data_IF_793304783193
#
_entry.id   IF_793304783193
#
_cell.length_a   1.000
_cell.length_b   1.000
_cell.length_c   1.000
_cell.angle_alpha   90.00
_cell.angle_beta   90.00
_cell.angle_gamma   90.00
#
_symmetry.space_group_name_H-M   'P 1'
#
loop_
_entity.id
_entity.type
_entity.pdbx_description
1 polymer ?
#
# COMPACT_ATOMS: atom_id res chain seq x y z
N UNK A 1 8.26 9.83 36.88
CA UNK A 1 8.54 11.38 35.65
C UNK A 1 8.81 10.41 34.46
N UNK A 2 7.87 9.52 33.91
CA UNK A 2 7.66 8.72 32.60
C UNK A 2 7.00 9.73 31.61
N UNK A 3 7.46 10.41 31.42
CA UNK A 3 6.92 11.49 29.67
C UNK A 3 8.18 11.44 28.48
N UNK A 4 7.75 10.47 27.52
CA UNK A 4 8.15 11.22 26.48
C UNK A 4 9.23 10.11 25.53
N UNK A 5 9.02 8.72 25.40
CA UNK A 5 9.48 8.14 24.37
C UNK A 5 8.46 8.17 23.28
N UNK A 6 9.12 8.28 21.63
CA UNK A 6 8.32 8.32 20.76
C UNK A 6 7.80 7.00 21.05
N UNK A 7 6.04 6.84 20.46
CA UNK A 7 5.72 5.71 20.99
C UNK A 7 5.39 5.49 19.48
N UNK A 8 6.43 4.12 19.24
CA UNK A 8 6.99 3.49 17.90
C UNK A 8 5.36 2.68 18.07
N UNK A 9 4.61 1.80 18.90
CA UNK A 9 3.82 0.90 19.10
C UNK A 9 2.60 1.84 18.72
N UNK A 10 2.26 3.09 18.82
CA UNK A 10 1.08 3.80 18.65
C UNK A 10 1.62 4.54 16.80
N UNK A 11 2.88 4.75 16.54
CA UNK A 11 3.47 5.23 15.08
C UNK A 11 3.00 3.89 14.65
N UNK A 12 3.40 2.60 14.84
CA UNK A 12 3.42 1.11 13.60
C UNK A 12 1.81 1.22 13.25
N UNK A 13 0.57 1.50 14.58
CA UNK A 13 -0.26 1.36 14.21
C UNK A 13 -1.46 1.95 13.68
N UNK A 14 -0.35 3.08 12.69
CA UNK A 14 -0.93 3.87 11.86
C UNK A 14 -0.83 3.62 10.15
N UNK A 15 0.30 2.46 10.20
CA UNK A 15 0.46 2.17 8.96
C UNK A 15 -0.47 0.52 8.84
N UNK A 16 -1.73 0.61 8.57
CA UNK A 16 -2.52 -0.63 8.29
C UNK A 16 -1.86 -1.07 6.51
N UNK A 17 -1.40 -2.30 6.95
CA UNK A 17 -0.84 -2.89 5.65
C UNK A 17 -2.01 -3.54 4.82
N UNK A 18 -1.61 -3.44 3.41
CA UNK A 18 -2.42 -3.77 2.53
C UNK A 18 -2.25 -5.56 1.93
N UNK A 19 -3.09 -6.34 2.42
CA UNK A 19 -2.89 -7.69 1.65
C UNK A 19 -2.89 -7.08 -0.42
N UNK A 20 -2.64 -8.55 -0.42
CA UNK A 20 -3.02 -8.55 -2.28
C UNK A 20 -4.15 -9.56 -1.88
N UNK A 21 -5.06 -9.38 -2.62
CA UNK A 21 -6.45 -10.27 -1.92
C UNK A 21 -6.70 -10.88 -3.13
N UNK A 22 -6.54 -12.84 -3.18
CA UNK A 22 -6.84 -13.41 -3.96
C UNK A 22 -8.16 -14.28 -4.16
N UNK A 23 -8.99 -14.47 -4.48
CA UNK A 23 -10.15 -15.13 -4.22
C UNK A 23 -10.14 -16.40 -5.01
N UNK A 24 -10.77 -17.36 -3.83
CA UNK A 24 -10.83 -18.77 -4.48
C UNK A 24 -11.98 -19.13 -4.31
N UNK A 25 -12.36 -20.58 -5.05
CA UNK A 25 -13.41 -21.52 -5.04
C UNK A 25 -13.00 -22.56 -5.90
N UNK A 26 -14.31 -23.10 -5.95
CA UNK A 26 -14.00 -24.81 -5.84
C UNK A 26 -13.97 -25.86 -4.99
N UNK A 27 -13.56 -26.87 -5.29
CA UNK A 27 -13.52 -28.09 -4.61
C UNK A 27 -12.53 -29.07 -4.22
N UNK A 28 -11.36 -28.36 -3.36
CA UNK A 28 -10.28 -28.97 -3.10
C UNK A 28 -10.03 -28.54 -1.63
N UNK A 29 -9.78 -29.57 -0.92
CA UNK A 29 -9.59 -30.21 0.53
C UNK A 29 -8.28 -29.96 0.77
N UNK A 30 -7.15 -30.26 -0.27
CA UNK A 30 -5.66 -29.44 -0.03
C UNK A 30 -5.44 -28.24 -0.73
N UNK A 31 -6.75 -27.49 -0.73
CA UNK A 31 -6.37 -25.79 -0.60
C UNK A 31 -5.65 -25.40 0.42
N UNK A 32 -5.65 -25.52 1.63
CA UNK A 32 -4.95 -24.87 2.95
C UNK A 32 -3.66 -25.55 2.86
N UNK A 33 -3.16 -26.61 2.47
CA UNK A 33 -1.88 -27.13 2.45
C UNK A 33 -0.92 -25.95 1.47
N UNK A 34 -1.05 -25.75 0.45
CA UNK A 34 -0.22 -25.51 -0.91
C UNK A 34 -0.57 -23.77 -0.62
N UNK A 35 -2.08 -23.27 -0.36
CA UNK A 35 -1.95 -22.21 0.28
C UNK A 35 -1.11 -21.65 0.97
N UNK A 36 -0.85 -22.04 2.06
CA UNK A 36 0.28 -21.58 2.89
C UNK A 36 1.58 -21.81 2.29
N UNK A 37 2.04 -22.48 1.51
CA UNK A 37 3.10 -22.39 1.12
C UNK A 37 3.08 -21.40 0.08
N UNK A 38 2.09 -20.92 -1.03
CA UNK A 38 1.76 -19.31 -1.76
C UNK A 38 2.14 -18.30 -0.96
N UNK A 39 1.44 -18.22 0.36
CA UNK A 39 1.69 -16.99 0.93
C UNK A 39 2.91 -17.28 1.50
N UNK A 40 3.65 -18.05 2.15
CA UNK A 40 4.66 -17.77 2.63
C UNK A 40 5.72 -17.47 1.42
N UNK A 41 5.59 -17.76 0.32
CA UNK A 41 6.57 -17.21 -0.87
C UNK A 41 6.49 -16.36 -1.28
N UNK A 42 5.24 -16.03 -1.37
CA UNK A 42 5.41 -14.73 -1.96
C UNK A 42 5.90 -13.58 -1.19
N UNK A 43 5.22 -14.07 0.57
CA UNK A 43 5.60 -12.72 1.46
C UNK A 43 6.95 -13.04 2.07
N UNK A 44 8.36 -13.55 1.39
CA UNK A 44 9.66 -13.82 1.78
C UNK A 44 10.34 -13.70 0.44
N UNK A 45 9.83 -13.85 -1.04
CA UNK A 45 10.58 -14.07 -2.09
C UNK A 45 10.61 -12.55 -2.47
N UNK A 46 11.65 -11.60 -3.40
CA UNK A 46 11.79 -10.41 -3.84
C UNK A 46 11.43 -11.01 -5.38
N UNK A 47 10.13 -10.36 -5.79
CA UNK A 47 9.22 -10.41 -6.88
C UNK A 47 9.59 -8.90 -7.68
N UNK A 48 10.09 -9.39 -9.10
CA UNK A 48 10.82 -8.08 -10.60
C UNK A 48 9.46 -7.80 -11.11
N UNK A 49 8.84 -6.95 -10.58
CA UNK A 49 7.81 -6.23 -11.86
C UNK A 49 8.01 -5.81 -12.68
N UNK A 50 7.58 -6.17 -14.06
CA UNK A 50 7.90 -5.50 -15.35
C UNK A 50 7.03 -4.36 -15.57
N UNK A 51 6.98 -3.23 -15.87
CA UNK A 51 6.05 -2.76 -16.34
C UNK A 51 6.38 -2.03 -17.66
N UNK A 52 5.74 -2.14 -19.00
CA UNK A 52 6.23 -1.91 -20.28
C UNK A 52 7.53 -2.79 -20.71
N UNK A 53 7.73 -3.91 -20.24
CA UNK A 53 9.34 -4.43 -20.44
C UNK A 53 10.56 -4.21 -19.43
N UNK A 54 10.16 -2.50 -18.82
CA UNK A 54 11.46 -2.13 -17.77
C UNK A 54 11.13 -3.22 -16.68
N UNK A 55 11.82 -3.39 -15.87
CA UNK A 55 11.92 -3.41 -14.66
C UNK A 55 11.68 -2.88 -13.83
N UNK A 56 10.67 -2.58 -12.93
CA UNK A 56 10.14 -1.78 -12.05
C UNK A 56 11.84 -1.63 -11.23
N UNK A 57 12.16 -0.52 -10.54
CA UNK A 57 13.39 -0.02 -9.69
C UNK A 57 13.29 -0.94 -8.32
N UNK A 58 12.20 -1.29 -7.77
CA UNK A 58 12.24 -1.40 -6.54
C UNK A 58 11.40 -3.17 -6.47
N UNK A 59 12.19 -4.01 -5.73
CA UNK A 59 11.72 -5.31 -5.48
C UNK A 59 10.46 -5.32 -4.64
N UNK A 60 9.54 -6.13 -5.16
CA UNK A 60 8.28 -6.13 -4.33
C UNK A 60 8.21 -7.78 -3.98
N UNK A 61 7.21 -7.94 -2.73
CA UNK A 61 6.77 -8.75 -1.84
C UNK A 61 5.33 -8.99 -1.95
N UNK A 62 4.81 -9.83 -1.67
CA UNK A 62 3.16 -9.84 -1.73
C UNK A 62 2.51 -10.59 -0.63
N UNK A 63 2.10 -9.70 0.18
CA UNK A 63 1.44 -10.81 1.23
C UNK A 63 0.14 -10.64 0.72
N UNK A 64 -0.19 -12.34 0.79
CA UNK A 64 -1.20 -12.62 -0.22
C UNK A 64 -2.55 -12.87 0.94
N UNK A 65 -3.39 -12.51 0.72
CA UNK A 65 -4.49 -12.95 1.71
C UNK A 65 -5.98 -14.07 0.33
N UNK A 66 -6.03 -15.00 1.02
CA UNK A 66 -7.16 -15.70 0.51
C UNK A 66 -8.21 -15.70 0.96
N UNK A 67 -9.28 -15.68 0.05
CA UNK A 67 -10.60 -14.95 0.72
C UNK A 67 -11.83 -16.04 -0.38
N UNK A 68 -13.07 -16.53 0.19
CA UNK A 68 -13.99 -17.26 -0.42
C UNK A 68 -14.26 -16.02 -1.59
N UNK A 69 -14.38 -16.86 -2.93
CA UNK A 69 -14.94 -16.15 -3.71
C UNK A 69 -16.02 -15.29 -3.95
N UNK A 70 -16.66 -14.06 -4.46
CA UNK A 70 -17.84 -13.16 -4.13
C UNK A 70 -17.66 -11.95 -5.84
N UNK A 71 -18.42 -11.92 -6.20
CA UNK A 71 -18.86 -11.35 -7.10
C UNK A 71 -18.55 -9.84 -6.89
N UNK A 72 -18.56 -8.92 -5.73
CA UNK A 72 -18.07 -7.68 -4.99
C UNK A 72 -16.71 -7.91 -4.97
N UNK A 73 -16.12 -8.62 -4.97
CA UNK A 73 -14.34 -8.25 -4.92
C UNK A 73 -14.16 -8.58 -6.72
N UNK A 74 -14.61 -8.74 -7.45
CA UNK A 74 -14.46 -8.74 -8.97
C UNK A 74 -13.90 -7.46 -9.31
N UNK A 75 -12.81 -7.01 -10.30
CA UNK A 75 -12.91 -5.76 -10.50
C UNK A 75 -14.09 -5.44 -11.64
N UNK A 76 -14.26 -3.93 -11.69
CA UNK A 76 -15.62 -3.61 -12.54
C UNK A 76 -14.88 -1.99 -13.08
N UNK A 77 -15.57 -1.55 -14.04
CA UNK A 77 -15.70 -0.18 -14.86
C UNK A 77 -15.81 0.78 -13.99
N UNK A 78 -16.02 1.10 -12.55
CA UNK A 78 -16.62 2.26 -11.62
C UNK A 78 -15.59 2.09 -10.61
N UNK A 79 -14.91 1.10 -10.15
CA UNK A 79 -13.66 1.24 -9.05
C UNK A 79 -13.35 2.69 -9.03
N UNK A 80 -13.44 2.92 -7.92
CA UNK A 80 -13.03 4.23 -7.48
C UNK A 80 -11.33 3.68 -6.83
N UNK A 81 -10.24 4.47 -6.62
CA UNK A 81 -9.34 3.91 -6.63
C UNK A 81 -8.68 3.39 -5.43
N UNK A 82 -9.57 4.27 -4.33
CA UNK A 82 -9.97 3.97 -2.57
C UNK A 82 -10.77 2.66 -2.60
N UNK A 83 -10.87 2.01 -3.40
CA UNK A 83 -11.68 0.28 -3.86
C UNK A 83 -11.02 -0.21 -4.40
N UNK A 84 -9.66 -0.31 -4.84
CA UNK A 84 -8.46 -0.87 -5.48
C UNK A 84 -7.65 -2.08 -4.18
N UNK A 85 -7.80 -1.59 -2.70
CA UNK A 85 -7.80 -2.37 -2.18
C UNK A 85 -8.74 -3.53 -1.33
N UNK A 86 -10.02 -3.00 -2.00
CA UNK A 86 -10.49 -3.98 -1.81
C UNK A 86 -11.04 -5.11 -2.81
N UNK A 87 -10.63 -5.33 -4.19
CA UNK A 87 -11.00 -6.27 -4.86
C UNK A 87 -9.94 -7.14 -4.62
N UNK A 88 -10.20 -8.14 -5.59
CA UNK A 88 -9.68 -9.78 -5.83
C UNK A 88 -8.08 -8.80 -6.87
N UNK A 89 -7.39 -9.06 -6.82
CA UNK A 89 -6.58 -8.91 -7.85
C UNK A 89 -5.75 -10.63 -8.65
N UNK A 90 -6.81 -11.51 -8.10
CA UNK A 90 -6.92 -12.83 -9.11
C UNK A 90 -7.68 -13.69 -8.08
N UNK A 91 -8.17 -14.26 -9.59
CA UNK A 91 -9.28 -15.57 -9.13
C UNK A 91 -8.97 -16.70 -9.26
N UNK A 92 -9.31 -17.75 -8.36
CA UNK A 92 -8.50 -18.65 -8.34
C UNK A 92 -9.82 -20.09 -8.31
N UNK A 93 -10.00 -21.10 -9.16
CA UNK A 93 -10.51 -21.84 -9.02
C UNK A 93 -9.76 -23.17 -8.98
N UNK A 94 -10.23 -24.29 -8.09
CA UNK A 94 -9.55 -25.01 -7.37
C UNK A 94 -10.33 -26.63 -7.89
N UNK A 95 -9.65 -27.54 -8.07
CA UNK A 95 -10.44 -28.61 -8.77
C UNK A 95 -9.61 -29.89 -8.54
N UNK A 96 -9.97 -30.74 -6.83
CA UNK A 96 -9.74 -31.78 -6.65
C UNK A 96 -10.72 -32.91 -7.01
N UNK A 97 -10.73 -33.74 -7.91
CA UNK A 97 -11.30 -34.64 -8.26
C UNK A 97 -10.89 -36.20 -8.24
N UNK A 98 -11.64 -37.50 -8.70
CA UNK A 98 -11.08 -38.96 -8.26
C UNK A 98 -10.85 -39.29 -10.03
N UNK A 99 -11.42 -38.66 -10.52
CA UNK A 99 -11.61 -39.31 -12.04
C UNK A 99 -12.20 -38.38 -13.29
N UNK A 100 -12.10 -37.94 -14.35
CA UNK A 100 -12.94 -36.98 -15.41
C UNK A 100 -14.32 -37.46 -14.89
N UNK A 101 -15.10 -38.21 -14.74
CA UNK A 101 -16.00 -38.99 -14.78
C UNK A 101 -16.83 -38.07 -13.25
N UNK A 102 -16.24 -38.25 -12.58
CA UNK A 102 -16.09 -37.14 -10.97
C UNK A 102 -16.49 -36.01 -10.88
N UNK A 103 -15.01 -35.32 -12.03
CA UNK A 103 -15.12 -34.19 -13.01
C UNK A 103 -16.53 -33.30 -13.33
N UNK A 104 -16.89 -34.61 -14.51
CA UNK A 104 -18.51 -34.15 -15.47
C UNK A 104 -19.15 -34.15 -14.56
N UNK A 105 -19.23 -34.54 -13.34
CA UNK A 105 -20.84 -34.96 -12.53
C UNK A 105 -20.95 -34.26 -11.69
N UNK A 106 -19.96 -33.40 -10.84
CA UNK A 106 -19.41 -32.63 -9.27
C UNK A 106 -19.32 -31.86 -9.76
N UNK A 107 -18.18 -31.00 -10.56
CA UNK A 107 -17.45 -30.05 -10.40
C UNK A 107 -17.31 -28.67 -11.88
N UNK A 108 -17.51 -29.56 -13.01
CA UNK A 108 -17.57 -28.64 -13.99
C UNK A 108 -19.19 -27.96 -14.70
N UNK A 109 -20.04 -28.20 -13.62
CA UNK A 109 -20.82 -26.95 -13.56
C UNK A 109 -20.58 -26.00 -13.12
N UNK A 110 -20.32 -26.32 -11.79
CA UNK A 110 -19.89 -25.11 -10.65
C UNK A 110 -18.42 -24.35 -11.03
N UNK A 111 -17.63 -24.78 -11.98
CA UNK A 111 -16.23 -24.30 -12.56
C UNK A 111 -16.48 -23.02 -13.86
N UNK A 112 -17.60 -23.94 -14.38
CA UNK A 112 -18.30 -23.11 -15.56
C UNK A 112 -19.33 -21.96 -15.75
N UNK A 113 -20.11 -22.07 -14.14
CA UNK A 113 -20.67 -21.37 -13.87
C UNK A 113 -19.71 -19.63 -13.22
N UNK A 114 -18.86 -19.90 -12.39
CA UNK A 114 -17.75 -19.12 -11.81
C UNK A 114 -17.00 -18.37 -13.32
N UNK A 115 -16.48 -19.37 -14.00
CA UNK A 115 -16.18 -18.98 -15.24
C UNK A 115 -17.11 -17.90 -16.03
N UNK A 116 -17.90 -17.99 -15.83
CA UNK A 116 -19.38 -17.15 -16.97
C UNK A 116 -19.24 -15.89 -16.27
N UNK A 117 -19.93 -16.01 -14.76
CA UNK A 117 -19.51 -15.00 -14.35
C UNK A 117 -18.34 -14.16 -14.05
N UNK A 118 -17.46 -14.30 -14.06
CA UNK A 118 -15.53 -13.87 -14.27
C UNK A 118 -15.87 -13.19 -15.45
N UNK A 119 -16.29 -13.89 -16.39
CA UNK A 119 -16.24 -13.27 -18.00
C UNK A 119 -17.09 -12.48 -18.48
N UNK A 120 -17.94 -12.00 -17.86
CA UNK A 120 -19.07 -11.29 -17.86
C UNK A 120 -18.45 -9.58 -17.06
N UNK A 121 -16.91 -10.27 -16.85
CA UNK A 121 -16.25 -8.58 -16.34
C UNK A 121 -15.86 -8.20 -16.70
N UNK A 122 -15.12 -7.05 -17.48
CA UNK A 122 -14.01 -6.76 -17.56
C UNK A 122 -12.47 -7.04 -16.93
N UNK A 123 -11.15 -7.10 -17.64
CA UNK A 123 -10.15 -7.07 -16.76
C UNK A 123 -9.89 -7.92 -15.57
N UNK A 124 -11.08 -8.53 -15.29
CA UNK A 124 -10.65 -9.71 -14.42
C UNK A 124 -9.45 -10.81 -14.72
N UNK A 125 -8.75 -11.07 -13.61
CA UNK A 125 -7.71 -12.08 -14.03
C UNK A 125 -8.13 -12.91 -13.26
N UNK A 126 -7.84 -14.45 -13.74
CA UNK A 126 -8.38 -15.70 -13.14
C UNK A 126 -7.15 -16.66 -13.73
N UNK A 127 -7.09 -18.09 -12.87
CA UNK A 127 -6.81 -19.38 -13.31
C UNK A 127 -7.41 -20.65 -12.55
N UNK A 128 -7.12 -21.67 -13.00
CA UNK A 128 -7.58 -22.91 -12.71
C UNK A 128 -6.38 -23.85 -12.40
N UNK A 129 -6.13 -24.31 -10.90
CA UNK A 129 -5.38 -25.01 -10.58
C UNK A 129 -5.97 -26.41 -10.44
N UNK A 130 -5.90 -27.34 -10.91
CA UNK A 130 -5.48 -28.76 -11.59
C UNK A 130 -4.99 -29.61 -10.31
N UNK A 131 -5.44 -29.93 -9.31
CA UNK A 131 -4.83 -31.08 -8.41
C UNK A 131 -5.44 -32.50 -8.40
N UNK A 132 -4.14 -33.43 -8.76
CA UNK A 132 -4.74 -34.71 -9.21
C UNK A 132 -4.17 -35.73 -7.84
N UNK A 133 -4.09 -34.91 -6.78
CA UNK A 133 -3.26 -35.75 -5.74
C UNK A 133 -4.34 -37.23 -5.31
N UNK A 134 -6.04 -37.25 -5.39
CA UNK A 134 -6.93 -38.16 -5.39
C UNK A 134 -7.33 -39.44 -6.28
N UNK A 135 -6.42 -38.95 -7.59
CA UNK A 135 -6.48 -39.96 -8.63
C UNK A 135 -5.53 -41.09 -8.41
N UNK A 136 -6.18 -42.46 -8.32
CA UNK A 136 -5.16 -43.23 -7.94
C UNK A 136 -4.26 -43.49 -8.94
N UNK A 137 -4.10 -43.60 -10.11
CA UNK A 137 -2.73 -43.55 -11.29
C UNK A 137 -2.95 -42.65 -12.24
N UNK A 138 -1.74 -42.96 -12.82
CA UNK A 138 -0.99 -42.10 -14.01
C UNK A 138 -2.06 -41.80 -15.04
N UNK A 139 -2.97 -42.69 -15.85
CA UNK A 139 -3.88 -42.66 -16.72
C UNK A 139 -4.84 -41.94 -16.16
N UNK A 140 -5.63 -42.20 -14.94
CA UNK A 140 -6.51 -41.20 -14.02
C UNK A 140 -6.47 -40.03 -13.95
N UNK A 141 -5.16 -39.70 -13.75
CA UNK A 141 -4.49 -37.91 -14.12
C UNK A 141 -4.22 -37.60 -15.13
N UNK A 142 -3.87 -38.06 -16.06
CA UNK A 142 -3.65 -37.30 -17.74
C UNK A 142 -5.12 -37.56 -18.07
N UNK A 143 -6.25 -38.31 -18.26
CA UNK A 143 -7.42 -38.10 -18.66
C UNK A 143 -8.34 -36.94 -18.10
N UNK A 144 -8.00 -36.42 -16.35
CA UNK A 144 -8.95 -35.37 -15.64
C UNK A 144 -8.18 -34.18 -16.23
N UNK A 145 -6.62 -34.39 -16.64
CA UNK A 145 -6.16 -33.14 -16.97
C UNK A 145 -6.48 -32.88 -18.59
N UNK A 146 -6.32 -34.12 -18.89
CA UNK A 146 -7.19 -33.06 -20.52
C UNK A 146 -8.27 -33.31 -20.66
N UNK A 147 -9.37 -33.60 -20.02
CA UNK A 147 -10.45 -33.39 -20.39
C UNK A 147 -11.07 -31.94 -19.43
N UNK A 148 -10.29 -31.00 -18.54
CA UNK A 148 -10.17 -29.73 -18.01
C UNK A 148 -9.64 -28.89 -19.06
N UNK A 149 -8.77 -29.53 -19.54
CA UNK A 149 -7.76 -28.34 -20.46
C UNK A 149 -8.94 -28.45 -22.00
N UNK A 150 -9.27 -29.72 -22.38
CA UNK A 150 -10.56 -29.56 -23.59
C UNK A 150 -11.59 -28.56 -23.22
N UNK A 151 -12.64 -28.73 -22.12
CA UNK A 151 -13.37 -27.65 -21.75
C UNK A 151 -12.72 -26.29 -21.85
N UNK A 152 -11.63 -26.04 -21.08
CA UNK A 152 -11.12 -24.65 -21.44
C UNK A 152 -9.64 -24.41 -22.70
N UNK A 153 -10.27 -24.98 -23.50
CA UNK A 153 -8.73 -24.93 -24.83
C UNK A 153 -8.54 -23.42 -25.17
N UNK A 154 -9.56 -22.92 -24.98
CA UNK A 154 -8.86 -21.67 -25.45
C UNK A 154 -8.17 -20.91 -24.62
N UNK A 155 -8.07 -21.32 -23.37
CA UNK A 155 -7.29 -20.41 -22.23
C UNK A 155 -6.09 -21.51 -21.75
N UNK A 156 -5.45 -22.38 -22.84
CA UNK A 156 -4.61 -23.23 -22.36
C UNK A 156 -3.27 -22.95 -20.95
N UNK A 157 -3.01 -21.41 -21.43
CA UNK A 157 -2.39 -20.72 -20.12
C UNK A 157 -3.23 -20.12 -19.03
N UNK A 158 -3.86 -20.95 -18.51
CA UNK A 158 -4.77 -20.31 -17.31
C UNK A 158 -4.52 -21.65 -16.79
N UNK A 159 -4.27 -22.95 -17.00
CA UNK A 159 -4.50 -24.31 -16.47
C UNK A 159 -3.37 -24.75 -15.75
N UNK A 160 -3.31 -24.92 -14.43
CA UNK A 160 -1.80 -24.88 -13.76
C UNK A 160 -2.18 -27.13 -13.48
N UNK A 161 -0.89 -27.01 -13.77
CA UNK A 161 -1.24 -28.68 -13.13
C UNK A 161 -0.48 -28.79 -11.73
N UNK A 162 -1.13 -29.22 -10.60
CA UNK A 162 -0.66 -29.32 -9.16
C UNK A 162 -1.04 -30.98 -9.24
N UNK A 163 -0.10 -31.95 -9.13
CA UNK A 163 -0.70 -33.33 -8.92
C UNK A 163 -0.03 -33.74 -7.32
N UNK A 164 0.94 -33.16 -7.02
CA UNK A 164 0.66 -32.95 -5.23
C UNK A 164 1.44 -32.01 -4.70
N UNK A 165 1.10 -31.29 -4.00
CA UNK A 165 1.81 -30.36 -2.98
C UNK A 165 3.32 -30.44 -2.76
N UNK A 166 3.51 -31.50 -2.68
CA UNK A 166 5.06 -31.98 -2.52
C UNK A 166 6.08 -31.58 -3.77
N UNK A 167 5.01 -31.39 -5.30
CA UNK A 167 6.14 -31.81 -6.56
C UNK A 167 6.57 -30.00 -7.03
N UNK A 168 7.61 -29.79 -6.37
CA UNK A 168 8.39 -28.40 -6.01
C UNK A 168 8.77 -28.12 -7.87
N UNK A 169 8.13 -28.69 -9.10
CA UNK A 169 8.23 -28.33 -10.48
C UNK A 169 7.26 -27.52 -10.85
N UNK A 170 5.97 -28.28 -10.12
CA UNK A 170 4.95 -27.97 -10.42
C UNK A 170 4.08 -26.88 -9.99
N UNK A 171 4.83 -26.73 -8.37
CA UNK A 171 4.31 -25.53 -7.28
C UNK A 171 5.24 -24.41 -7.72
N UNK A 172 5.97 -24.28 -8.84
CA UNK A 172 6.97 -23.32 -9.14
C UNK A 172 6.24 -22.99 -10.28
N UNK A 173 5.58 -23.72 -10.94
CA UNK A 173 4.72 -23.46 -12.21
C UNK A 173 3.25 -22.29 -12.03
N UNK A 174 2.87 -22.91 -10.64
CA UNK A 174 1.79 -22.43 -10.49
C UNK A 174 2.30 -20.82 -9.70
N UNK A 175 3.10 -21.13 -8.76
CA UNK A 175 3.75 -19.23 -8.61
C UNK A 175 3.61 -18.52 -9.58
N UNK A 176 4.80 -18.74 -10.79
CA UNK A 176 4.74 -18.20 -12.07
C UNK A 176 3.57 -17.30 -12.82
N UNK A 177 2.65 -18.22 -12.80
CA UNK A 177 1.33 -18.33 -13.23
C UNK A 177 0.24 -17.03 -12.45
N UNK A 178 0.31 -17.58 -10.76
CA UNK A 178 -0.17 -16.60 -9.99
C UNK A 178 0.72 -15.32 -10.07
N UNK A 179 1.91 -14.81 -10.30
CA UNK A 179 3.05 -13.89 -10.42
C UNK A 179 2.39 -13.13 -11.49
N UNK A 180 2.40 -13.58 -12.68
CA UNK A 180 2.10 -13.17 -14.09
C UNK A 180 0.88 -12.41 -13.83
N UNK A 181 -0.33 -13.37 -13.78
CA UNK A 181 -1.61 -12.87 -13.82
C UNK A 181 -2.13 -11.26 -12.77
N UNK A 182 -1.22 -11.94 -11.39
CA UNK A 182 -0.74 -10.52 -10.66
C UNK A 182 -0.30 -9.26 -10.97
N UNK A 183 0.59 -9.56 -11.74
CA UNK A 183 1.53 -8.89 -11.99
C UNK A 183 0.78 -7.82 -13.82
N UNK A 184 0.06 -8.50 -14.26
CA UNK A 184 -0.94 -8.06 -15.28
C UNK A 184 -1.66 -6.80 -14.96
N UNK A 185 -2.38 -7.89 -13.49
CA UNK A 185 -3.82 -6.99 -12.92
C UNK A 185 -3.38 -5.72 -11.99
N UNK A 186 -2.20 -5.98 -11.51
CA UNK A 186 -1.68 -4.38 -10.49
C UNK A 186 -1.02 -3.90 -12.07
N UNK A 187 -0.26 -3.85 -13.31
CA UNK A 187 -0.06 -2.77 -14.25
C UNK A 187 -1.50 -2.34 -14.24
N UNK A 188 -2.52 -2.59 -14.82
CA UNK A 188 -3.73 -2.25 -15.19
C UNK A 188 -4.25 -1.30 -13.79
N UNK A 189 -4.53 -1.60 -12.74
CA UNK A 189 -5.13 -1.03 -11.47
C UNK A 189 -4.36 0.34 -11.02
N UNK A 190 -3.17 -0.28 -11.52
CA UNK A 190 -1.88 1.42 -11.04
C UNK A 190 -1.93 2.30 -12.23
N UNK A 191 -2.18 1.60 -13.32
CA UNK A 191 -2.62 2.76 -14.40
C UNK A 191 -3.78 3.51 -14.14
N UNK A 192 -4.85 3.17 -13.75
CA UNK A 192 -5.78 3.90 -13.61
C UNK A 192 -5.48 4.75 -12.37
N UNK A 193 -5.14 3.97 -11.22
CA UNK A 193 -4.64 5.49 -10.22
C UNK A 193 -3.80 6.34 -10.76
N UNK A 194 -3.16 6.33 -11.46
CA UNK A 194 -1.86 7.33 -11.98
C UNK A 194 -3.00 8.00 -12.59
N UNK A 195 -3.77 7.43 -13.49
CA UNK A 195 -4.33 8.74 -14.49
C UNK A 195 -5.10 9.55 -13.58
N UNK A 196 -6.01 8.70 -12.43
CA UNK A 196 -6.83 9.38 -11.91
C UNK A 196 -6.37 10.96 -11.36
N UNK A 197 -4.80 10.17 -10.67
CA UNK A 197 -4.16 11.24 -9.27
C UNK A 197 -3.96 12.11 -10.39
N UNK A 198 -3.06 12.00 -11.74
CA UNK A 198 -2.53 13.21 -12.46
C UNK A 198 -3.96 14.00 -12.81
N UNK A 199 -5.08 13.40 -13.51
CA UNK A 199 -6.05 14.35 -13.58
C UNK A 199 -6.81 15.32 -12.24
N UNK A 200 -6.61 14.67 -11.11
CA UNK A 200 -7.08 15.68 -10.25
C UNK A 200 -5.83 16.46 -9.49
N UNK A 201 -4.32 16.23 -9.61
CA UNK A 201 -3.49 17.06 -9.43
C UNK A 201 -3.36 18.42 -10.67
N UNK A 202 -3.77 17.80 -11.95
CA UNK A 202 -3.95 18.93 -13.00
C UNK A 202 -5.05 20.41 -12.30
N UNK A 203 -6.03 20.10 -11.69
CA UNK A 203 -7.00 20.45 -11.37
C UNK A 203 -6.83 21.45 -10.13
N UNK A 204 -5.21 21.51 -9.50
CA UNK A 204 -4.82 22.01 -8.55
C UNK A 204 -5.18 23.33 -8.37
N UNK A 205 -5.35 24.30 -9.55
CA UNK A 205 -5.61 25.67 -9.62
C UNK A 205 -7.08 25.94 -9.59
N UNK A 206 -8.28 25.10 -9.74
CA UNK A 206 -9.31 25.28 -10.03
C UNK A 206 -9.81 25.27 -8.79
N UNK A 207 -11.06 26.38 -8.45
CA UNK A 207 -11.22 26.52 -7.06
C UNK A 207 -12.32 25.83 -6.32
N UNK A 208 -12.80 24.31 -6.85
CA UNK A 208 -13.28 22.98 -6.80
C UNK A 208 -12.37 22.09 -6.57
N UNK A 209 -11.01 22.23 -6.37
CA UNK A 209 -10.18 21.04 -6.41
C UNK A 209 -10.57 21.12 -4.46
N UNK A 210 -9.85 19.13 -4.43
CA UNK A 210 -10.33 18.82 -2.68
C UNK A 210 -8.88 18.81 -2.94
N UNK A 211 -8.17 19.31 -1.99
CA UNK A 211 -6.79 18.91 -1.86
C UNK A 211 -6.82 17.81 -0.22
N UNK A 212 -7.76 17.40 0.60
CA UNK A 212 -7.46 16.50 1.30
C UNK A 212 -7.77 15.03 0.68
N UNK A 213 -8.99 15.24 -0.73
CA UNK A 213 -8.90 13.58 -1.10
C UNK A 213 -7.79 13.82 -2.44
N UNK A 214 -7.38 14.52 -2.67
CA UNK A 214 -6.15 14.35 -3.47
C UNK A 214 -5.20 13.49 -2.29
N UNK A 215 -4.76 14.75 -1.49
CA UNK A 215 -3.70 13.88 -0.35
C UNK A 215 -4.18 12.60 0.64
N UNK A 216 -5.64 12.69 0.18
CA UNK A 216 -5.84 11.21 1.42
C UNK A 216 -5.70 9.67 -0.41
N UNK A 217 -5.71 9.96 -1.26
CA UNK A 217 -5.42 9.48 -2.32
C UNK A 217 -4.37 8.98 -2.92
N UNK A 218 -3.61 10.16 -2.67
CA UNK A 218 -1.69 9.94 -2.91
C UNK A 218 -1.14 8.79 -1.69
N UNK A 219 -1.42 8.92 -0.01
CA UNK A 219 -1.38 7.97 1.12
C UNK A 219 -1.45 6.93 0.59
N UNK A 220 -2.81 6.79 0.44
CA UNK A 220 -2.86 5.26 -0.01
C UNK A 220 -2.69 4.87 -1.27
N UNK A 221 -2.25 5.48 -2.15
CA UNK A 221 -1.40 4.87 -2.89
C UNK A 221 0.37 4.84 -2.91
N UNK A 222 0.61 4.95 -2.06
CA UNK A 222 1.79 4.98 -1.37
C UNK A 222 2.14 3.88 -0.32
N UNK A 223 1.30 3.68 0.55
CA UNK A 223 0.58 2.70 1.62
C UNK A 223 0.86 1.45 0.48
N UNK A 224 0.03 1.70 -0.55
CA UNK A 224 -0.25 0.27 -1.11
C UNK A 224 1.66 -0.10 -1.44
N UNK A 225 2.29 0.39 -2.47
CA UNK A 225 3.69 0.50 -2.35
C UNK A 225 4.85 -0.30 -1.02
N UNK A 226 4.15 0.42 -0.19
CA UNK A 226 4.73 0.50 1.53
C UNK A 226 4.63 -1.22 1.50
N UNK A 227 3.15 -1.40 1.47
CA UNK A 227 2.37 -2.98 1.65
C UNK A 227 3.07 -3.98 0.85
N UNK A 228 3.73 -3.77 -0.13
CA UNK A 228 4.25 -4.52 -1.10
C UNK A 228 6.28 -4.71 -1.04
N UNK A 229 6.52 -3.62 0.06
CA UNK A 229 8.03 -3.82 0.02
C UNK A 229 8.66 -2.68 -0.16
N UNK A 230 7.98 -2.15 -1.25
CA UNK A 230 9.01 -1.15 -2.05
C UNK A 230 8.84 0.34 -1.75
N UNK A 231 9.47 0.42 0.17
CA UNK A 231 9.16 1.11 0.95
C UNK A 231 10.26 2.83 0.47
N UNK A 232 11.08 2.31 -0.17
CA UNK A 232 11.60 3.52 -0.51
C UNK A 232 11.09 4.43 -1.88
N UNK A 233 10.25 3.72 -2.67
CA UNK A 233 8.81 4.49 -3.39
C UNK A 233 8.18 4.68 -2.55
N UNK A 234 7.55 4.59 -1.99
CA UNK A 234 6.50 5.22 -1.16
C UNK A 234 7.02 6.30 -0.23
N UNK A 235 8.25 5.95 -0.05
CA UNK A 235 8.94 7.73 0.78
C UNK A 235 8.92 8.33 0.12
N UNK A 236 9.35 7.81 -1.67
CA UNK A 236 9.47 9.31 -2.59
C UNK A 236 8.11 9.74 -2.73
N UNK A 237 7.25 9.11 -2.77
CA UNK A 237 5.48 9.76 -2.93
C UNK A 237 5.60 10.50 -1.83
N UNK A 238 5.78 10.40 -0.39
CA UNK A 238 5.53 11.35 0.52
C UNK A 238 6.32 12.39 0.81
N UNK A 239 7.63 11.76 0.17
CA UNK A 239 8.76 13.32 0.07
C UNK A 239 7.87 13.94 -1.10
N UNK A 240 7.10 13.80 -2.24
CA UNK A 240 6.51 14.54 -3.02
C UNK A 240 5.46 15.38 -2.28
N UNK A 241 4.39 14.70 -1.94
CA UNK A 241 3.45 15.37 -0.84
C UNK A 241 4.07 16.42 0.21
N UNK A 242 5.10 16.42 0.73
CA UNK A 242 5.69 17.64 1.94
C UNK A 242 6.02 18.48 0.32
N UNK A 243 6.87 18.72 -0.27
CA UNK A 243 7.22 19.53 -1.74
C UNK A 243 5.86 19.84 -1.92
N UNK A 244 4.44 19.28 -2.02
CA UNK A 244 3.37 19.82 -2.90
C UNK A 244 2.78 21.05 -1.40
N UNK A 245 2.63 20.47 -0.22
CA UNK A 245 2.13 21.10 0.85
C UNK A 245 3.04 22.36 1.00
N UNK A 246 4.34 22.07 0.85
CA UNK A 246 5.44 23.52 0.83
C UNK A 246 4.53 24.54 0.24
N UNK A 247 4.75 24.25 -1.52
CA UNK A 247 3.80 25.21 -2.34
C UNK A 247 2.50 25.69 -2.33
N UNK A 248 1.79 25.44 -1.11
CA UNK A 248 0.75 25.71 -1.25
C UNK A 248 0.55 27.11 -0.11
N UNK A 249 2.00 26.79 0.57
CA UNK A 249 2.38 27.89 1.65
C UNK A 249 2.90 29.11 1.35
N UNK A 250 3.92 29.29 -0.01
CA UNK A 250 4.15 29.87 -0.68
C UNK A 250 3.50 30.37 -1.71
N UNK A 251 2.15 29.94 -2.42
CA UNK A 251 1.10 30.29 -3.19
C UNK A 251 -0.04 31.08 -2.40
N UNK A 252 0.27 31.29 -0.77
CA UNK A 252 -0.93 31.57 -0.36
C UNK A 252 -1.34 33.16 -0.25
N UNK A 253 -0.49 33.61 -0.90
CA UNK A 253 -0.18 35.24 -0.79
C UNK A 253 -0.56 35.69 -2.41
N UNK A 254 -0.73 34.90 -3.46
CA UNK A 254 -1.02 34.98 -4.87
C UNK A 254 -2.62 35.87 -4.96
N UNK A 255 -2.19 36.87 -6.11
CA UNK A 255 -3.79 37.37 -5.80
C UNK A 255 -5.04 36.38 -6.58
N UNK A 256 -4.70 36.24 -7.70
CA UNK A 256 -5.08 34.57 -7.89
C UNK A 256 -5.15 32.84 -7.45
N UNK A 257 -4.91 33.17 -6.18
CA UNK A 257 -5.32 31.95 -5.22
C UNK A 257 -6.18 31.28 -5.36
N UNK A 258 -6.82 30.16 -5.26
CA UNK A 258 -7.88 29.34 -5.02
C UNK A 258 -8.53 29.40 -3.80
N UNK A 259 -9.67 29.20 -3.67
CA UNK A 259 -10.40 29.45 -2.02
C UNK A 259 -10.12 28.12 -1.54
N UNK A 260 -10.26 26.88 -1.93
CA UNK A 260 -9.68 25.86 -0.86
C UNK A 260 -8.27 26.22 -0.52
N UNK A 261 -7.43 26.93 -0.96
CA UNK A 261 -5.82 27.20 -0.31
C UNK A 261 -6.17 27.77 0.77
N UNK A 262 -6.94 28.78 0.85
CA UNK A 262 -7.29 29.65 1.95
C UNK A 262 -8.46 28.99 2.95
N UNK A 263 -8.80 27.99 2.45
CA UNK A 263 -9.58 27.37 4.05
C UNK A 263 -8.53 26.47 4.44
N UNK A 264 -7.76 25.62 3.64
CA UNK A 264 -6.66 24.47 4.33
C UNK A 264 -6.21 25.34 5.15
N UNK A 265 -5.45 26.63 4.60
CA UNK A 265 -4.59 27.21 5.70
C UNK A 265 -5.68 27.93 7.18
N UNK A 266 -6.68 27.99 6.60
CA UNK A 266 -7.41 28.47 8.43
C UNK A 266 -8.34 27.74 8.72
N UNK A 267 -8.44 26.77 8.61
CA UNK A 267 -9.52 25.46 9.35
C UNK A 267 -8.86 25.26 10.74
N UNK A 268 -9.75 25.48 11.24
CA UNK A 268 -9.23 25.52 13.15
C UNK A 268 -9.07 24.42 13.26
N UNK A 269 -8.19 24.04 14.02
CA UNK A 269 -7.34 22.87 14.46
C UNK A 269 -7.87 23.11 16.28
N UNK A 270 -9.12 22.21 16.07
CA UNK A 270 -9.84 22.04 16.99
C UNK A 270 -8.99 20.79 17.91
N UNK A 271 -7.96 20.04 17.84
CA UNK A 271 -7.18 19.49 18.58
C UNK A 271 -5.42 19.78 17.26
N UNK A 272 -4.56 20.89 17.85
CA UNK A 272 -3.70 21.19 17.84
C UNK A 272 -2.79 19.69 17.39
N UNK A 273 -1.80 19.05 16.38
CA UNK A 273 -1.12 18.24 16.48
C UNK A 273 -0.50 17.99 17.76
N UNK A 274 -0.73 17.33 18.51
CA UNK A 274 0.26 17.01 19.73
C UNK A 274 1.80 16.28 19.46
N UNK A 275 2.60 16.82 17.97
CA UNK A 275 3.75 16.53 18.35
C UNK A 275 3.96 16.64 19.76
N UNK A 276 3.45 17.53 20.73
CA UNK A 276 4.04 18.30 22.09
C UNK A 276 3.66 17.04 23.13
N UNK A 277 2.29 16.50 23.01
CA UNK A 277 1.60 15.56 24.29
C UNK A 277 2.06 14.28 24.68
N UNK A 278 3.71 13.91 24.90
CA UNK A 278 3.82 12.52 25.39
C UNK A 278 3.84 11.40 24.34
N UNK A 279 2.75 11.72 23.25
CA UNK A 279 2.57 10.53 22.48
C UNK A 279 2.72 11.04 20.91
N UNK A 280 3.67 10.55 20.14
CA UNK A 280 2.97 10.52 18.91
C UNK A 280 1.91 9.96 17.88
N UNK A 281 0.66 10.98 18.28
CA UNK A 281 -0.40 10.33 17.80
C UNK A 281 -0.80 10.87 16.14
N UNK A 282 -0.96 9.67 15.27
CA UNK A 282 -1.22 9.92 13.94
C UNK A 282 -2.30 11.02 14.04
N UNK A 283 -2.48 11.88 13.53
CA UNK A 283 -3.74 12.42 13.60
C UNK A 283 -4.23 11.84 12.24
N UNK A 284 -6.12 11.46 12.59
CA UNK A 284 -6.92 10.89 11.67
C UNK A 284 -7.50 11.83 11.13
N UNK A 285 -6.68 12.52 9.78
CA UNK A 285 -6.97 13.44 9.02
C UNK A 285 -8.70 13.05 7.90
N UNK A 286 -9.65 14.22 8.52
CA UNK A 286 -10.98 13.49 8.52
C UNK A 286 -11.24 14.82 7.46
N UNK A 287 -12.37 14.86 6.43
CA UNK A 287 -12.31 15.74 5.60
C UNK A 287 -13.27 17.31 5.94
N UNK A 288 -13.57 17.06 6.99
CA UNK A 288 -14.03 18.45 7.62
C UNK A 288 -12.73 18.68 8.85
N UNK A 289 -11.42 18.04 9.02
CA UNK A 289 -10.87 18.72 9.73
C UNK A 289 -9.24 18.78 9.43
N UNK A 290 -9.08 18.60 7.97
CA UNK A 290 -7.67 18.53 7.31
C UNK A 290 -7.31 19.78 7.37
N UNK A 291 -6.44 20.47 8.40
CA UNK A 291 -5.71 21.65 8.38
C UNK A 291 -4.03 21.01 7.80
N UNK A 292 -3.73 22.03 7.21
CA UNK A 292 -2.50 21.97 6.90
C UNK A 292 -0.92 21.62 8.08
N UNK A 293 -0.99 22.05 9.20
CA UNK A 293 -0.67 21.22 9.84
C UNK A 293 -0.78 19.82 10.43
N UNK A 294 -1.42 19.27 10.09
CA UNK A 294 -2.16 17.85 10.35
C UNK A 294 -1.27 17.29 9.25
N UNK A 295 -1.79 17.55 8.20
CA UNK A 295 -1.20 16.87 6.95
C UNK A 295 0.15 16.68 7.18
N UNK A 296 0.77 17.81 7.27
CA UNK A 296 2.51 17.87 7.49
C UNK A 296 2.67 16.93 8.62
N UNK A 297 2.20 16.86 9.90
CA UNK A 297 2.46 16.05 11.16
C UNK A 297 2.56 14.54 10.79
N UNK A 298 1.50 14.32 9.92
CA UNK A 298 1.12 12.87 9.02
C UNK A 298 2.41 12.52 8.16
N UNK A 299 2.29 13.48 7.55
CA UNK A 299 3.44 13.18 6.64
C UNK A 299 4.85 12.57 7.16
N UNK A 300 5.21 13.61 8.38
CA UNK A 300 6.50 12.93 8.96
C UNK A 300 6.89 11.60 9.87
N UNK A 301 5.34 11.89 10.99
CA UNK A 301 5.38 10.45 11.15
C UNK A 301 5.11 9.53 10.45
N UNK A 302 4.92 9.35 9.36
CA UNK A 302 4.77 8.04 8.00
C UNK A 302 6.25 7.59 7.62
N UNK A 303 7.23 8.99 7.19
CA UNK A 303 8.24 9.15 6.93
C UNK A 303 9.39 8.60 8.04
N UNK A 304 8.98 8.73 9.16
CA UNK A 304 9.52 8.33 10.20
C UNK A 304 9.70 6.74 10.28
N UNK A 305 8.75 6.11 10.31
CA UNK A 305 8.01 4.77 10.77
C UNK A 305 8.90 4.48 9.38
N UNK A 306 8.40 4.27 8.23
CA UNK A 306 9.19 3.72 6.96
C UNK A 306 10.63 3.98 6.45
N UNK A 307 11.45 4.94 7.57
CA UNK A 307 13.03 5.26 7.74
C UNK A 307 13.73 3.61 8.80
N UNK A 308 12.66 3.33 9.41
CA UNK A 308 12.53 2.94 10.46
C UNK A 308 12.74 1.42 9.93
N UNK A 309 11.31 1.53 9.60
CA UNK A 309 11.50 -0.17 9.00
C UNK A 309 12.29 -0.64 7.47
N UNK A 310 13.07 0.75 7.17
CA UNK A 310 14.09 0.71 6.02
C UNK A 310 15.27 0.41 6.74
N UNK A 311 15.54 0.69 7.61
CA UNK A 311 16.63 0.26 8.52
C UNK A 311 16.60 -1.02 9.24
N UNK A 312 15.24 -1.44 9.69
CA UNK A 312 15.15 -2.88 9.73
C UNK A 312 15.39 -4.04 8.75
N UNK A 313 14.63 -3.89 7.64
CA UNK A 313 15.17 -4.72 6.48
C UNK A 313 16.56 -4.70 6.18
N UNK A 314 17.04 -3.60 5.93
CA UNK A 314 18.46 -3.18 5.22
C UNK A 314 19.52 -4.27 6.86
N UNK A 315 19.17 -4.21 7.77
CA UNK A 315 19.88 -4.76 8.93
C UNK A 315 20.00 -6.13 8.76
N UNK A 316 18.76 -6.80 8.23
CA UNK A 316 18.62 -8.25 7.71
C UNK A 316 19.54 -8.95 7.08
N UNK A 317 20.02 -7.77 5.93
CA UNK A 317 21.13 -8.18 5.13
C UNK A 317 22.54 -8.75 5.88
N UNK A 318 22.91 -9.28 5.31
CA UNK A 318 24.39 -9.65 5.30
C UNK A 318 25.42 -8.83 5.71
N UNK A 319 24.95 -8.22 4.34
CA UNK A 319 25.61 -6.18 3.55
C UNK A 319 25.46 -5.70 4.42
N UNK A 320 25.20 -5.30 5.88
CA UNK A 320 24.53 -4.42 5.98
C UNK A 320 25.81 -3.20 6.18
N UNK A 321 25.47 -2.33 6.00
CA UNK A 321 26.69 -1.10 6.00
C UNK A 321 26.49 -0.46 7.68
N UNK A 322 28.18 -0.65 8.35
CA UNK A 322 28.49 -0.16 10.01
C UNK A 322 27.37 1.29 9.82
N UNK A 323 27.66 2.01 8.77
CA UNK A 323 26.70 3.46 9.35
C UNK A 323 25.36 3.38 8.87
N UNK A 324 24.42 2.58 8.90
CA UNK A 324 22.93 2.12 8.52
C UNK A 324 22.24 2.96 9.67
N UNK A 325 22.92 2.59 10.82
CA UNK A 325 22.61 3.42 12.15
C UNK A 325 22.47 4.54 11.93
N UNK A 326 23.22 5.00 11.36
CA UNK A 326 23.63 7.06 11.46
C UNK A 326 22.84 7.63 10.29
N UNK A 327 23.33 7.05 9.38
CA UNK A 327 22.42 7.17 8.00
C UNK A 327 20.92 7.35 8.18
N UNK A 328 20.21 6.54 8.93
CA UNK A 328 18.80 6.32 9.19
C UNK A 328 18.51 7.60 10.49
N UNK A 329 19.53 7.47 11.40
CA UNK A 329 19.04 8.40 11.84
C UNK A 329 19.49 10.14 11.45
N UNK A 330 20.34 10.34 10.56
CA UNK A 330 20.42 11.42 9.87
C UNK A 330 19.28 12.16 9.38
N UNK A 331 18.40 10.81 8.40
CA UNK A 331 17.54 11.15 7.12
C UNK A 331 16.01 11.63 8.16
N UNK A 332 16.22 10.62 9.24
CA UNK A 332 15.13 10.68 10.26
C UNK A 332 15.34 12.51 10.86
N UNK A 333 16.20 13.20 11.45
CA UNK A 333 16.86 14.55 11.48
C UNK A 333 16.46 15.31 11.04
N UNK A 334 16.85 15.05 9.43
CA UNK A 334 16.82 16.15 8.27
C UNK A 334 14.88 16.87 7.77
N UNK A 335 14.31 15.01 7.75
CA UNK A 335 13.14 15.02 7.78
C UNK A 335 12.10 16.08 8.08
N UNK A 336 12.74 15.74 9.91
CA UNK A 336 12.11 16.49 10.69
C UNK A 336 12.94 18.04 10.55
N UNK A 337 13.60 18.43 10.36
CA UNK A 337 14.30 20.12 10.27
C UNK A 337 13.58 20.52 8.95
N UNK A 338 12.79 19.78 7.85
CA UNK A 338 12.33 20.48 6.86
C UNK A 338 11.00 20.97 7.52
N UNK A 339 10.30 19.73 7.74
CA UNK A 339 9.22 20.44 8.62
C UNK A 339 8.74 21.29 9.69
N UNK A 340 9.90 21.28 10.84
CA UNK A 340 10.15 22.40 11.25
C UNK A 340 10.56 23.96 10.55
N UNK A 341 10.89 24.17 9.54
CA UNK A 341 11.32 24.84 8.95
C UNK A 341 10.19 25.72 8.19
N UNK A 342 9.23 24.56 7.76
CA UNK A 342 8.07 25.12 7.16
C UNK A 342 6.48 24.90 7.86
N UNK A 343 7.14 24.89 9.00
CA UNK A 343 5.88 25.03 9.53
C UNK A 343 6.37 26.89 10.40
N UNK A 344 7.59 26.70 10.75
CA UNK A 344 8.11 28.39 10.90
C UNK A 344 7.51 29.07 9.32
N UNK A 345 8.27 28.75 8.72
CA UNK A 345 7.61 29.70 6.91
C UNK A 345 5.83 30.19 7.18
N UNK A 346 5.19 28.50 7.64
CA UNK A 346 3.88 28.86 7.85
C UNK A 346 2.74 30.11 8.90
N UNK A 347 3.35 29.89 10.09
CA UNK A 347 3.54 30.66 11.38
C UNK A 347 3.91 32.52 10.86
N UNK A 348 4.94 32.88 10.62
CA UNK A 348 5.59 33.88 9.95
C UNK A 348 4.56 34.31 8.68
N UNK A 349 3.90 33.66 7.94
CA UNK A 349 3.29 33.91 6.97
C UNK A 349 1.52 34.64 7.51
N UNK A 350 0.86 33.48 8.78
CA UNK A 350 0.07 33.73 9.22
C UNK A 350 0.28 34.78 9.95
N UNK A 351 0.88 35.18 10.52
CA UNK A 351 1.45 36.25 11.75
C UNK A 351 1.13 37.68 10.87
N UNK A 352 1.85 37.85 9.69
CA UNK A 352 2.15 38.82 8.50
C UNK A 352 0.59 39.35 8.03
N UNK A 353 -0.33 38.39 8.12
CA UNK A 353 -1.74 37.90 7.58
C UNK A 353 -2.45 38.94 9.03
N UNK A 354 -2.45 38.85 9.95
CA UNK A 354 -3.02 39.14 10.85
C UNK A 354 -2.32 40.67 11.83
N UNK A 355 -0.76 40.96 11.45
CA UNK A 355 -0.23 42.30 11.84
C UNK A 355 -0.96 43.62 10.91
N UNK A 356 -2.22 43.11 10.11
CA UNK A 356 -3.29 43.77 9.88
C UNK A 356 -4.46 44.54 10.82
N UNK A 357 -4.46 43.43 11.74
CA UNK A 357 -5.45 43.59 12.67
C UNK A 357 -5.02 42.78 13.94
N UNK A 358 -3.88 43.80 14.80
CA UNK A 358 -3.24 43.47 16.20
C UNK A 358 -3.93 42.30 17.19
N UNK A 359 -3.27 41.63 17.51
CA UNK A 359 -3.37 40.41 18.64
C UNK A 359 -1.86 39.49 18.77
N UNK A 360 -0.62 39.80 19.41
CA UNK A 360 0.59 38.66 19.08
C UNK A 360 -0.22 37.68 20.10
N UNK A 361 -0.22 36.69 20.06
CA UNK A 361 -0.87 35.52 20.63
C UNK A 361 0.39 34.52 21.01
N UNK A 362 0.40 35.06 22.55
CA UNK A 362 1.84 34.07 23.88
C UNK A 362 1.36 32.54 23.71
N UNK A 363 1.14 32.15 22.67
CA UNK A 363 0.68 30.29 22.39
C UNK A 363 1.63 29.76 21.23
N UNK A 364 2.45 30.77 20.80
CA UNK A 364 3.76 30.56 19.49
C UNK A 364 5.13 29.82 19.81
N UNK A 365 5.67 30.40 21.03
CA UNK A 365 6.57 29.51 21.27
C UNK A 365 7.31 28.57 21.65
N UNK A 366 5.91 27.90 22.33
CA UNK A 366 5.95 26.37 22.46
C UNK A 366 6.47 25.69 21.59
N UNK A 367 5.97 25.42 20.77
CA UNK A 367 6.26 24.44 19.51
C UNK A 367 7.54 24.39 18.58
N UNK A 368 7.88 25.72 18.72
CA UNK A 368 9.55 25.81 18.50
C UNK A 368 10.65 25.47 19.51
N UNK A 369 10.11 25.85 20.55
CA UNK A 369 11.14 25.75 22.04
C UNK A 369 10.78 23.99 22.21
N UNK A 370 9.84 23.48 21.92
CA UNK A 370 9.61 22.05 22.52
C UNK A 370 10.45 20.81 21.23
N UNK A 371 10.02 21.16 19.67
CA UNK A 371 10.80 20.60 18.89
C UNK A 371 12.79 20.52 19.16
N UNK A 372 12.97 21.92 19.50
CA UNK A 372 14.42 22.36 19.65
C UNK A 372 15.11 21.50 20.62
N UNK A 373 14.10 21.06 21.88
CA UNK A 373 14.63 20.16 23.19
C UNK A 373 14.22 18.93 22.83
N UNK A 374 13.37 17.94 22.19
CA UNK A 374 13.02 17.10 21.75
C UNK A 374 14.25 16.15 20.42
N UNK A 375 14.49 16.35 19.70
CA UNK A 375 15.26 16.49 18.59
C UNK A 375 16.47 17.19 18.32
N UNK A 376 17.15 18.48 18.80
CA UNK A 376 17.99 18.78 18.93
C UNK A 376 19.00 18.64 20.19
N UNK A 377 18.06 18.75 21.06
CA UNK A 377 19.17 18.25 22.02
C UNK A 377 19.48 16.97 22.83
N UNK A 378 18.53 15.55 22.07
CA UNK A 378 18.50 14.72 22.88
C UNK A 378 19.43 13.63 21.42
N UNK A 379 20.04 14.49 21.07
CA UNK A 379 21.20 13.35 20.47
C UNK A 379 22.45 13.09 21.47
N UNK A 380 22.40 12.43 22.86
CA UNK A 380 23.50 11.73 23.53
C UNK A 380 23.95 10.73 22.43
N UNK A 381 25.14 10.32 22.03
CA UNK A 381 25.69 9.34 21.58
C UNK A 381 25.61 8.20 22.34
N UNK A 382 24.65 7.98 23.47
CA UNK A 382 24.39 6.75 24.62
C UNK A 382 23.21 6.17 24.76
N UNK A 383 22.21 7.24 24.00
CA UNK A 383 20.57 6.43 24.51
C UNK A 383 20.11 5.29 23.53
N UNK A 384 20.85 4.96 22.77
CA UNK A 384 20.37 4.01 21.10
C UNK A 384 20.41 2.47 20.90
N UNK A 385 20.62 1.98 22.44
CA UNK A 385 20.51 0.73 23.27
C UNK A 385 18.91 -0.16 23.66
N UNK A 386 17.88 0.50 23.17
CA UNK A 386 17.02 0.16 23.25
C UNK A 386 16.17 0.76 21.45
N UNK A 387 16.78 -0.02 20.66
CA UNK A 387 16.37 -0.57 19.32
C UNK A 387 16.59 -1.89 18.86
#
# INVERSE_FOLDING_TARGET
MDRDLLDINGLSKSFQKNSVIISHAGVDQSFSVYQHALVSYFSRNSLVWKINNKPFPHRLTFPLKFVSYEDKLCFGPQISPTEITKIAFLHVFNINVTSADDYRANVRHNVSDWFAKLNSKSDVQWIIVINTNRAKDRKTKNSIVEKIKSDFAKYPNRLFDLPDTSDQAAFVTVVQGIQQFLFQHLTLVMEIWDKSLKNQYERKKQHTWEPFAYFSSMTEYARLYWSFGAIEYAMSIFDDLEKLLHEFVLRSGEPESPKWLAQLLNTKIDDRPTLISGGFSVQRISKSEAHYLGMRNYLLCQQIIMSIHLYQQKMKSNDAAPSLRSDCAVGIMQRALITIEAVKEFNNLMNHKFDGKRGKSRRQDDFLEIIRNTLIRRAPEDNLRFL
#
